data_IF_917727326668
#
_entry.id   IF_917727326668
#
_cell.length_a   1.000
_cell.length_b   1.000
_cell.length_c   1.000
_cell.angle_alpha   90.00
_cell.angle_beta   90.00
_cell.angle_gamma   90.00
#
_symmetry.space_group_name_H-M   'P 1'
#
loop_
_entity.id
_entity.type
_entity.pdbx_description
1 polymer ?
#
# COMPACT_ATOMS: atom_id res chain seq x y z
N UNK A 1 2.26 11.00 -29.98
CA UNK A 1 2.92 11.83 -28.57
C UNK A 1 4.16 11.61 -28.34
N UNK A 2 5.15 12.78 -28.74
CA UNK A 2 6.05 12.89 -28.08
C UNK A 2 6.15 12.94 -26.38
N UNK A 3 5.18 13.78 -25.92
CA UNK A 3 5.61 13.92 -24.43
C UNK A 3 3.85 15.04 -23.65
N UNK A 4 3.67 14.38 -22.66
CA UNK A 4 2.50 15.61 -22.08
C UNK A 4 2.85 15.80 -20.71
N UNK A 5 2.46 17.03 -21.25
CA UNK A 5 2.62 17.79 -19.47
C UNK A 5 1.77 17.70 -18.26
N UNK A 6 1.70 17.07 -16.69
CA UNK A 6 0.97 16.55 -16.01
C UNK A 6 1.37 17.08 -14.77
N UNK A 7 1.08 17.41 -13.62
CA UNK A 7 1.18 17.21 -12.32
C UNK A 7 1.90 15.93 -11.82
N UNK A 8 0.97 15.02 -12.26
CA UNK A 8 1.27 13.68 -12.29
C UNK A 8 0.72 12.84 -13.32
N UNK A 9 1.59 11.68 -13.30
CA UNK A 9 1.29 11.03 -14.18
C UNK A 9 1.13 9.63 -13.69
N UNK A 10 -0.93 9.75 -13.72
CA UNK A 10 -1.29 8.43 -13.58
C UNK A 10 -2.64 8.03 -14.67
N UNK A 11 -2.59 6.63 -14.98
CA UNK A 11 -3.24 6.05 -16.06
C UNK A 11 -3.99 5.40 -14.92
N UNK A 12 -5.38 5.49 -14.98
CA UNK A 12 -6.39 4.53 -13.91
C UNK A 12 -6.54 3.34 -15.08
N UNK A 13 -6.07 2.18 -14.35
CA UNK A 13 -6.18 0.75 -14.82
C UNK A 13 -7.72 -0.36 -14.04
N UNK A 14 -8.28 -0.64 -14.41
CA UNK A 14 -9.63 -1.15 -13.07
C UNK A 14 -8.64 -2.48 -13.04
N UNK A 15 -9.14 -3.63 -11.93
CA UNK A 15 -8.35 -4.26 -11.10
C UNK A 15 -8.78 -5.75 -12.02
N UNK A 16 -9.59 -5.39 -13.41
CA UNK A 16 -9.87 -6.52 -14.02
C UNK A 16 -9.21 -7.15 -15.33
N UNK A 17 -8.36 -5.78 -15.47
CA UNK A 17 -7.17 -5.54 -16.41
C UNK A 17 -5.58 -5.81 -16.41
N UNK A 18 -5.54 -5.62 -14.90
CA UNK A 18 -4.28 -6.52 -14.12
C UNK A 18 -4.55 -7.64 -13.89
N UNK A 19 -3.27 -8.42 -14.60
CA UNK A 19 -3.00 -9.76 -14.12
C UNK A 19 -3.13 -10.15 -13.20
N UNK A 20 -3.64 -11.80 -12.91
CA UNK A 20 -3.50 -11.91 -11.50
C UNK A 20 -2.52 -12.46 -10.91
N UNK A 21 -1.88 -12.61 -11.56
CA UNK A 21 -0.46 -12.81 -11.24
C UNK A 21 0.12 -11.66 -10.04
N UNK A 22 0.26 -10.58 -11.11
CA UNK A 22 0.37 -8.96 -9.99
C UNK A 22 -0.20 -8.72 -9.02
N UNK A 23 -1.34 -8.67 -9.26
CA UNK A 23 -2.28 -9.11 -8.14
C UNK A 23 -2.02 -9.63 -6.85
N UNK A 24 -1.94 -11.14 -7.13
CA UNK A 24 -0.94 -11.86 -6.11
C UNK A 24 0.47 -11.72 -5.35
N UNK A 25 0.85 -11.36 -6.46
CA UNK A 25 2.26 -10.60 -6.15
C UNK A 25 2.17 -9.54 -5.23
N UNK A 26 1.37 -8.41 -5.56
CA UNK A 26 1.16 -7.29 -4.52
C UNK A 26 0.62 -7.59 -3.34
N UNK A 27 -0.32 -8.27 -3.16
CA UNK A 27 -1.12 -8.94 -1.93
C UNK A 27 0.43 -10.01 -1.03
N UNK A 28 0.89 -10.46 -2.26
CA UNK A 28 1.49 -11.71 -1.07
C UNK A 28 2.98 -10.80 -0.30
N UNK A 29 3.79 -9.75 -1.07
CA UNK A 29 4.38 -8.91 -0.60
C UNK A 29 4.30 -7.53 -0.05
N UNK A 30 3.03 -7.73 0.18
CA UNK A 30 2.58 -6.10 0.83
C UNK A 30 1.96 -6.26 2.15
N UNK A 31 1.09 -7.20 2.01
CA UNK A 31 -0.67 -7.77 2.84
C UNK A 31 -0.68 -9.39 2.66
N UNK A 32 0.14 -10.29 3.22
CA UNK A 32 -0.22 -11.56 2.67
C UNK A 32 -1.55 -12.34 3.36
N UNK A 33 -2.31 -11.15 4.11
CA UNK A 33 -3.14 -12.07 4.96
C UNK A 33 -4.31 -10.85 4.40
N UNK A 34 -4.48 -9.96 3.45
CA UNK A 34 -5.11 -9.20 3.16
C UNK A 34 -6.87 -9.66 2.93
N UNK A 35 -6.87 -10.72 2.40
CA UNK A 35 -7.97 -11.28 2.30
C UNK A 35 -8.98 -12.36 4.04
N UNK A 36 -7.96 -12.17 5.01
CA UNK A 36 -8.14 -12.64 6.08
C UNK A 36 -8.08 -12.08 7.27
N UNK A 37 -8.42 -10.38 7.00
CA UNK A 37 -8.21 -9.70 8.06
C UNK A 37 -9.06 -8.55 7.54
N UNK A 38 -9.43 -7.71 8.58
CA UNK A 38 -10.70 -6.53 8.53
C UNK A 38 -9.60 -5.36 7.61
N UNK A 39 -9.43 -4.10 7.74
CA UNK A 39 -8.47 -2.73 7.66
C UNK A 39 -7.42 -2.93 8.07
N UNK A 40 -7.20 -3.43 9.43
CA UNK A 40 -5.68 -3.64 10.30
C UNK A 40 -5.82 -4.94 10.78
N UNK A 41 -4.47 -5.43 10.63
CA UNK A 41 -4.03 -6.60 10.71
C UNK A 41 -3.47 -6.72 12.15
N UNK A 42 -3.93 -6.83 13.05
CA UNK A 42 -3.74 -7.03 14.42
C UNK A 42 -2.48 -8.24 14.53
N UNK A 43 -2.71 -9.50 14.16
CA UNK A 43 -1.66 -10.23 14.18
C UNK A 43 -0.43 -10.32 13.46
N UNK A 44 -0.52 -9.01 12.26
CA UNK A 44 0.89 -8.79 11.29
C UNK A 44 1.24 -7.83 11.69
N UNK A 45 0.69 -6.80 12.33
CA UNK A 45 1.61 -5.33 13.34
C UNK A 45 2.73 -6.22 14.62
N UNK A 46 1.68 -7.29 15.10
CA UNK A 46 2.42 -7.64 16.25
C UNK A 46 3.48 -8.63 16.18
N UNK A 47 3.33 -9.08 14.74
CA UNK A 47 4.35 -10.11 14.59
C UNK A 47 5.72 -9.03 14.15
N UNK A 48 5.65 -8.25 13.13
CA UNK A 48 6.29 -7.12 12.74
C UNK A 48 7.14 -6.58 13.89
N UNK A 49 6.49 -5.88 14.69
CA UNK A 49 6.55 -5.19 15.70
C UNK A 49 7.35 -6.05 16.77
N UNK A 50 7.10 -7.38 17.20
CA UNK A 50 8.23 -8.21 17.78
C UNK A 50 9.50 -8.53 17.13
N UNK A 51 9.41 -8.77 15.60
CA UNK A 51 10.55 -9.09 14.80
C UNK A 51 11.68 -8.08 14.99
N UNK A 52 10.91 -6.26 14.90
CA UNK A 52 11.54 -4.90 14.61
C UNK A 52 12.26 -5.24 16.36
N UNK A 53 11.74 -5.23 17.52
CA UNK A 53 12.15 -5.02 18.47
C UNK A 53 13.15 -6.16 18.99
N UNK A 54 13.37 -7.42 18.34
CA UNK A 54 14.35 -8.30 18.64
C UNK A 54 15.68 -8.58 17.46
N UNK A 55 15.56 -7.18 17.00
CA UNK A 55 16.71 -6.77 15.73
C UNK A 55 17.03 -7.68 15.10
N UNK A 56 15.73 -8.50 14.51
CA UNK A 56 15.92 -9.27 12.97
C UNK A 56 15.66 -8.38 11.92
N UNK A 57 15.66 -8.86 10.87
CA UNK A 57 15.36 -7.80 9.70
C UNK A 57 14.22 -7.11 9.76
N UNK A 58 14.31 -5.56 9.47
CA UNK A 58 12.92 -5.07 9.78
C UNK A 58 11.86 -5.18 8.78
N UNK A 59 10.49 -5.42 9.31
CA UNK A 59 9.36 -6.17 8.83
C UNK A 59 8.27 -5.10 8.70
N UNK A 60 7.77 -4.81 7.66
CA UNK A 60 6.52 -4.17 7.44
C UNK A 60 5.43 -4.94 8.18
N UNK A 61 4.64 -3.46 9.06
CA UNK A 61 3.23 -3.80 9.57
C UNK A 61 2.02 -3.07 9.46
N UNK A 62 2.08 -2.86 7.69
CA UNK A 62 0.91 -1.98 7.27
C UNK A 62 0.48 -2.61 6.46
N UNK A 63 -1.16 -2.75 6.93
CA UNK A 63 -2.17 -3.39 5.48
C UNK A 63 -2.50 -2.39 4.33
N UNK A 64 -2.71 -3.38 3.11
CA UNK A 64 -3.00 -2.50 1.68
C UNK A 64 -3.53 -1.38 2.21
N UNK A 65 -5.32 -1.34 3.13
CA UNK A 65 -5.70 -0.86 3.60
C UNK A 65 -5.31 0.73 4.03
N UNK A 66 -4.39 0.77 5.02
CA UNK A 66 -3.49 1.88 5.76
C UNK A 66 -2.17 2.20 4.79
N UNK A 67 -2.21 1.55 3.56
CA UNK A 67 -1.54 2.30 2.95
C UNK A 67 -2.22 3.26 1.97
N UNK A 68 -3.37 2.82 1.54
CA UNK A 68 -4.38 3.49 0.78
C UNK A 68 -5.10 4.53 1.41
N UNK A 69 -5.29 4.83 2.86
CA UNK A 69 -5.73 5.88 3.86
C UNK A 69 -4.36 6.85 3.64
N UNK A 70 -3.45 6.35 4.09
CA UNK A 70 -1.57 7.11 3.84
C UNK A 70 -1.83 7.79 2.62
N UNK A 71 -1.90 7.22 1.29
CA UNK A 71 -1.95 8.05 -0.32
C UNK A 71 -3.55 9.02 -0.16
N UNK A 72 -4.58 8.50 0.30
CA UNK A 72 -5.41 9.74 0.58
C UNK A 72 -5.31 11.05 1.17
N UNK A 73 -4.87 10.51 2.24
CA UNK A 73 -4.65 11.78 3.00
C UNK A 73 -3.41 12.40 2.93
N UNK A 74 -2.02 12.18 1.92
CA UNK A 74 -1.32 12.66 1.32
C UNK A 74 -2.13 13.85 0.19
N UNK A 75 -2.68 13.26 -0.79
CA UNK A 75 -3.35 13.77 -1.95
C UNK A 75 -4.03 14.97 -1.47
N UNK A 76 -4.57 15.11 -0.50
CA UNK A 76 -6.15 16.23 0.47
C UNK A 76 -4.88 16.81 1.26
N UNK A 77 -3.70 16.39 1.51
CA UNK A 77 -2.61 17.85 1.80
C UNK A 77 -2.16 18.96 0.68
N UNK A 78 -2.01 17.74 -0.04
CA UNK A 78 -1.11 18.70 -1.64
C UNK A 78 -2.11 19.71 -1.82
N UNK A 79 -3.62 18.90 -1.81
CA UNK A 79 -4.72 19.82 -2.53
C UNK A 79 -5.15 20.94 -1.44
N UNK A 80 -4.78 20.36 -0.19
CA UNK A 80 -5.33 22.08 0.78
C UNK A 80 -3.65 22.94 0.74
N UNK A 81 -2.72 22.87 -0.25
CA UNK A 81 -1.58 23.90 -0.32
C UNK A 81 -0.39 23.74 0.82
N UNK A 82 -0.40 22.10 1.73
CA UNK A 82 0.36 21.63 2.73
C UNK A 82 1.08 21.09 2.72
N UNK A 83 2.05 20.94 1.95
CA UNK A 83 2.83 20.63 1.40
C UNK A 83 4.38 21.04 2.17
#
# INVERSE_FOLDING_TARGET
>A
VLATFYDENREYVPLSKISKQMQTAQVAIEDNRFFSHGAVDLKGTARALVANVAGSARQGGSTLTQQYVKQIRIEAAVAAGNE
#
